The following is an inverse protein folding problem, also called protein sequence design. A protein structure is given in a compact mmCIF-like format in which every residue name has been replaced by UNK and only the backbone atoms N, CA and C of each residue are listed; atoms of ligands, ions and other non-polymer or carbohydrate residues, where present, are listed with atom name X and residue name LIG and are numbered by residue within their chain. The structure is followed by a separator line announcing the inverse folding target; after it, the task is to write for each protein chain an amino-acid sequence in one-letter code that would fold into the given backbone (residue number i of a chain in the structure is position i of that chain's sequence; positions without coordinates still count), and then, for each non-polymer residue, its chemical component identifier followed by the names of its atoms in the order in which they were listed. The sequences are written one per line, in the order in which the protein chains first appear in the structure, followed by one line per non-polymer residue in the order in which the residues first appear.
data_IF_619951511698
#
_entry.id   IF_619951511698
#
_cell.length_a   1.000
_cell.length_b   1.000
_cell.length_c   1.000
_cell.angle_alpha   90.00
_cell.angle_beta   90.00
_cell.angle_gamma   90.00
#
_symmetry.space_group_name_H-M   'P 1'
#
loop_
_entity.id
_entity.type
_entity.pdbx_description
1 polymer ?
#
# COMPACT_ATOMS: atom_id res chain seq x y z
N UNK A 1 18.51 -9.51 12.17
CA UNK A 1 18.78 -11.07 11.53
C UNK A 1 16.93 -10.92 11.48
N UNK A 2 16.75 -10.61 10.34
CA UNK A 2 14.80 -10.28 10.45
C UNK A 2 14.36 -10.30 9.14
N UNK A 3 14.88 -11.16 8.44
CA UNK A 3 14.51 -11.42 6.66
C UNK A 3 12.95 -12.35 6.31
N UNK A 4 12.54 -13.40 7.75
CA UNK A 4 11.18 -14.06 7.31
C UNK A 4 10.11 -14.01 7.97
N UNK A 5 9.36 -12.13 7.89
CA UNK A 5 8.52 -11.97 8.56
C UNK A 5 7.57 -11.16 7.49
N UNK A 6 8.21 -11.20 5.93
CA UNK A 6 7.53 -10.46 4.90
C UNK A 6 5.76 -11.51 4.44
N UNK A 7 6.22 -12.24 4.41
CA UNK A 7 5.23 -13.20 3.82
C UNK A 7 3.71 -13.50 3.92
N UNK A 8 3.65 -13.45 5.76
CA UNK A 8 2.42 -13.67 6.81
C UNK A 8 2.00 -12.19 6.76
N UNK A 9 2.38 -10.95 6.82
CA UNK A 9 2.08 -10.18 7.05
C UNK A 9 1.63 -9.04 5.80
N UNK A 10 2.54 -9.45 4.52
CA UNK A 10 2.02 -8.68 3.37
C UNK A 10 0.98 -9.88 2.74
N UNK A 11 0.56 -10.84 3.31
CA UNK A 11 -0.88 -11.60 2.85
C UNK A 11 -1.94 -10.97 3.67
N UNK A 12 -1.63 -10.75 4.58
CA UNK A 12 -2.70 -10.53 6.09
C UNK A 12 -3.28 -8.59 5.28
N UNK A 13 -2.69 -7.96 5.10
CA UNK A 13 -2.66 -6.49 4.25
C UNK A 13 -3.77 -6.76 2.51
N UNK A 14 -2.46 -7.83 2.14
CA UNK A 14 -3.55 -8.01 1.29
C UNK A 14 -4.73 -8.65 0.52
N UNK A 15 -4.89 -9.24 1.81
CA UNK A 15 -6.47 -9.91 1.98
C UNK A 15 -7.56 -9.19 3.01
N UNK A 16 -6.96 -8.07 3.25
CA UNK A 16 -7.91 -7.15 4.10
C UNK A 16 -9.36 -6.98 3.59
N UNK A 17 -10.55 -7.59 4.58
CA UNK A 17 -11.68 -7.57 4.32
C UNK A 17 -12.49 -6.19 4.71
N UNK A 18 -13.78 -6.35 4.41
CA UNK A 18 -15.46 -5.76 4.77
C UNK A 18 -14.72 -5.20 6.75
N UNK A 19 -14.79 -4.19 6.98
CA UNK A 19 -14.95 -4.34 8.28
C UNK A 19 -13.62 -4.32 9.02
N UNK A 20 -12.92 -4.98 8.32
CA UNK A 20 -11.19 -5.04 8.98
C UNK A 20 -10.75 -3.57 9.11
N UNK A 21 -9.48 -3.07 10.32
CA UNK A 21 -9.26 -2.60 10.99
C UNK A 21 -7.92 -2.45 10.89
N UNK A 22 -6.91 -2.39 9.74
CA UNK A 22 -5.51 -2.75 10.21
C UNK A 22 -4.59 -1.32 10.30
N UNK A 23 -4.14 -1.42 11.21
CA UNK A 23 -2.66 -0.21 11.75
C UNK A 23 -1.39 -0.89 11.33
N UNK A 24 -0.67 -0.03 10.32
CA UNK A 24 0.59 -0.28 9.93
C UNK A 24 1.89 0.73 10.83
N UNK A 25 2.43 0.94 11.64
CA UNK A 25 3.21 1.00 12.27
C UNK A 25 4.70 1.61 11.38
N UNK A 26 4.98 2.38 10.85
CA UNK A 26 6.11 2.93 10.15
C UNK A 26 7.63 4.02 10.88
N UNK A 27 8.78 4.16 10.00
CA UNK A 27 9.85 4.94 10.93
C UNK A 27 10.25 5.90 9.71
N UNK A 28 10.23 4.73 8.40
CA UNK A 28 10.99 5.66 7.56
C UNK A 28 10.05 5.71 6.01
N UNK A 29 10.24 6.46 5.00
CA UNK A 29 9.51 6.46 4.37
C UNK A 29 9.25 5.99 3.71
N UNK A 30 10.43 5.05 3.22
CA UNK A 30 10.78 3.88 1.82
C UNK A 30 9.54 2.71 2.41
N UNK A 31 9.84 2.51 3.59
CA UNK A 31 8.85 1.49 4.23
C UNK A 31 7.27 1.74 3.85
N UNK A 32 7.17 3.21 4.17
CA UNK A 32 5.63 4.17 4.11
C UNK A 32 5.24 3.78 2.70
N UNK A 33 6.00 3.80 1.43
CA UNK A 33 5.98 4.30 0.26
C UNK A 33 5.71 2.39 -0.06
N UNK A 34 6.47 1.83 0.47
CA UNK A 34 6.01 -0.24 -0.21
C UNK A 34 4.82 -0.54 0.54
N UNK A 35 4.46 -0.40 1.46
CA UNK A 35 3.01 -0.54 2.47
C UNK A 35 2.06 0.49 1.40
N UNK A 36 1.99 1.38 1.07
CA UNK A 36 0.74 1.79 0.81
C UNK A 36 0.73 1.68 -0.56
N UNK A 37 1.37 1.33 -1.50
CA UNK A 37 1.83 0.58 -2.53
C UNK A 37 1.21 -0.61 -2.76
N UNK A 38 1.78 -1.75 -1.85
CA UNK A 38 0.99 -3.19 -1.63
C UNK A 38 -0.02 -2.74 -1.35
N UNK A 39 -0.72 -2.30 -0.08
CA UNK A 39 -2.31 -2.22 0.06
C UNK A 39 -3.12 -2.01 -1.27
N UNK A 40 -2.69 -0.27 -1.56
CA UNK A 40 -3.46 0.00 -3.17
C UNK A 40 -3.80 -0.92 -4.40
N UNK A 41 -2.49 -1.54 -4.76
CA UNK A 41 -2.20 -2.62 -5.78
C UNK A 41 -3.19 -3.99 -5.82
N UNK A 42 -3.29 -4.31 -4.45
CA UNK A 42 -3.98 -5.11 -4.06
C UNK A 42 -5.44 -5.05 -3.45
N UNK A 43 -5.98 -4.30 -3.46
CA UNK A 43 -7.20 -3.45 -3.42
C UNK A 43 -7.87 -3.74 -5.27
N UNK A 44 -7.19 -2.72 -5.89
CA UNK A 44 -7.48 -2.44 -7.23
C UNK A 44 -7.27 -3.58 -7.60
N UNK A 45 -6.13 -4.77 -7.72
CA UNK A 45 -6.37 -6.21 -8.61
C UNK A 45 -7.62 -6.94 -8.13
N UNK A 46 -8.21 -6.48 -6.70
CA UNK A 46 -9.19 -7.32 -6.51
C UNK A 46 -10.89 -6.57 -7.09
N UNK A 47 -10.70 -5.55 -7.94
CA UNK A 47 -11.58 -4.78 -8.00
C UNK A 47 -12.05 -4.21 -7.07
N UNK A 48 -11.50 -3.52 -6.38
CA UNK A 48 -12.06 -2.62 -4.86
C UNK A 48 -11.58 -1.33 -5.49
N UNK A 49 -12.71 -0.71 -4.70
CA UNK A 49 -12.32 1.43 -4.91
C UNK A 49 -11.07 1.45 -3.66
N UNK A 50 -10.29 2.18 -3.67
CA UNK A 50 -9.22 2.68 -2.68
C UNK A 50 -9.54 4.11 -2.54
N UNK A 51 -9.68 4.26 -1.56
CA UNK A 51 -8.99 6.67 -1.15
C UNK A 51 -7.49 6.24 -0.43
N UNK A 52 -7.13 7.15 -0.66
CA UNK A 52 -5.71 7.53 -0.05
C UNK A 52 -5.49 8.57 0.30
N UNK A 53 -5.43 9.43 1.47
CA UNK A 53 -5.38 10.63 1.62
C UNK A 53 -3.75 11.06 2.03
N UNK A 54 -3.39 11.58 1.31
CA UNK A 54 -1.92 11.10 1.86
C UNK A 54 -1.86 12.71 2.22
N UNK A 55 -0.33 13.11 2.56
CA UNK A 55 0.21 14.78 2.18
C UNK A 55 0.88 14.83 0.93
N UNK A 56 1.07 16.07 0.00
CA UNK A 56 1.66 15.96 -1.24
C UNK A 56 2.74 15.26 -1.62
N UNK A 57 3.45 15.59 -0.37
CA UNK A 57 5.50 15.15 -0.35
C UNK A 57 4.86 13.29 -0.19
N UNK A 58 4.00 12.72 0.51
CA UNK A 58 3.58 11.47 0.46
C UNK A 58 3.13 10.75 -1.01
N UNK A 59 2.06 11.19 -1.68
CA UNK A 59 1.26 11.67 -2.84
C UNK A 59 2.63 11.66 -3.82
N UNK A 60 4.19 12.79 -3.99
CA UNK A 60 4.54 12.38 -5.05
C UNK A 60 6.14 11.18 -4.87
N UNK A 61 5.80 10.78 -3.46
CA UNK A 61 6.49 9.22 -3.36
C UNK A 61 5.82 8.11 -4.03
N UNK A 62 4.31 7.73 -3.82
CA UNK A 62 3.72 7.09 -4.26
C UNK A 62 3.78 6.72 -5.42
N UNK A 63 2.99 7.86 -6.08
CA UNK A 63 2.55 8.33 -7.51
C UNK A 63 3.38 7.40 -8.58
N UNK A 64 4.98 7.39 -8.29
CA UNK A 64 5.60 6.52 -9.07
C UNK A 64 5.87 5.13 -9.53
N UNK A 65 5.44 4.57 -8.03
CA UNK A 65 5.55 3.31 -7.80
C UNK A 65 4.12 2.74 -8.04
N UNK A 66 3.04 3.25 -7.81
CA UNK A 66 1.97 3.05 -8.00
C UNK A 66 1.62 3.17 -9.44
N UNK A 67 2.37 3.74 -10.43
CA UNK A 67 2.17 3.69 -12.10
C UNK A 67 2.77 2.61 -12.44
N UNK A 68 4.14 2.14 -11.80
CA UNK A 68 5.10 0.85 -12.22
C UNK A 68 4.29 -0.70 -11.57
N UNK A 69 3.36 -0.02 -10.46
CA UNK A 69 2.31 -1.29 -10.27
C UNK A 69 1.18 -1.92 -11.16
N UNK A 70 1.50 -0.76 -11.99
CA UNK A 70 -0.01 -0.84 -13.55
C UNK A 70 -1.10 -0.24 -13.01
N UNK A 71 -1.06 0.75 -11.91
CA UNK A 71 -2.25 1.33 -11.41
C UNK A 71 -2.01 2.62 -12.18
N UNK A 72 -3.72 3.32 -12.72
CA UNK A 72 -3.74 4.24 -13.89
C UNK A 72 -3.82 5.59 -12.54
N UNK A 73 -3.08 6.08 -12.66
CA UNK A 73 -3.01 7.44 -11.87
C UNK A 73 -3.35 8.67 -12.21
N UNK A 74 -4.67 9.20 -12.42
CA UNK A 74 -5.07 10.70 -12.72
C UNK A 74 -4.90 11.60 -12.30
N UNK A 75 -4.03 12.83 -12.48
CA UNK A 75 -4.21 14.03 -11.53
C UNK A 75 -5.24 15.25 -11.79
#
# INVERSE_FOLDING_TARGET
MDHELGGSWDRLVAAAGQGDHIVQLYQDQDFLNRAVCRFAGAALANGEGLILVPTLAHWSAFRPRLEAEGVDVKI
#
